data_IF_919120443840
#
_entry.id   IF_919120443840
#
_cell.length_a   1.000
_cell.length_b   1.000
_cell.length_c   1.000
_cell.angle_alpha   90.00
_cell.angle_beta   90.00
_cell.angle_gamma   90.00
#
_symmetry.space_group_name_H-M   'P 1'
#
loop_
_entity.id
_entity.type
_entity.pdbx_description
1 polymer ?
#
# COMPACT_ATOMS: atom_id res chain seq x y z
N UNK A 1 -14.15 23.59 72.09
CA UNK A 1 -15.22 23.46 71.07
C UNK A 1 -15.88 24.38 70.57
N UNK A 2 -15.19 24.76 69.28
CA UNK A 2 -14.57 25.58 68.49
C UNK A 2 -15.87 26.26 67.31
N UNK A 3 -16.70 27.32 67.54
CA UNK A 3 -17.61 27.01 66.26
C UNK A 3 -17.22 28.07 64.97
N UNK A 4 -17.30 27.30 64.05
CA UNK A 4 -16.83 28.31 62.66
C UNK A 4 -18.10 29.00 62.54
N UNK A 5 -17.98 30.35 62.20
CA UNK A 5 -18.53 31.04 61.54
C UNK A 5 -18.97 30.97 59.52
N UNK A 6 -20.21 30.78 59.33
CA UNK A 6 -19.92 30.59 57.78
C UNK A 6 -21.00 31.91 56.97
N UNK A 7 -20.23 32.44 56.32
CA UNK A 7 -20.85 33.68 55.52
C UNK A 7 -21.60 32.83 54.02
N UNK A 8 -22.33 33.33 53.67
CA UNK A 8 -22.71 33.22 52.27
C UNK A 8 -21.98 34.57 51.38
N UNK A 9 -21.69 33.68 50.19
CA UNK A 9 -21.13 34.22 48.60
C UNK A 9 -22.26 34.11 47.64
N UNK A 10 -22.60 35.59 47.57
CA UNK A 10 -23.84 35.89 46.61
C UNK A 10 -22.84 35.88 45.03
N UNK A 11 -23.38 34.98 44.75
CA UNK A 11 -23.10 34.44 43.36
C UNK A 11 -24.10 35.13 42.51
N UNK A 12 -23.78 36.75 41.44
CA UNK A 12 -23.87 37.45 40.65
C UNK A 12 -24.16 36.53 39.52
N UNK A 13 -25.57 36.77 38.76
CA UNK A 13 -25.46 35.72 37.08
C UNK A 13 -25.30 37.04 36.12
N UNK A 14 -24.50 36.79 35.76
CA UNK A 14 -24.80 37.82 34.35
C UNK A 14 -25.23 37.45 33.29
N UNK A 15 -25.85 37.38 32.78
CA UNK A 15 -27.25 37.05 31.33
C UNK A 15 -26.46 37.96 30.34
N UNK A 16 -25.51 37.58 29.61
CA UNK A 16 -25.49 38.16 28.22
C UNK A 16 -26.07 37.44 27.12
N UNK A 17 -26.83 38.30 26.37
CA UNK A 17 -27.96 38.29 25.12
C UNK A 17 -27.10 37.81 23.93
N UNK A 18 -28.01 36.50 23.61
CA UNK A 18 -27.51 36.62 21.82
C UNK A 18 -28.11 36.85 21.17
N UNK A 19 -26.88 37.91 20.40
CA UNK A 19 -27.38 38.14 19.31
C UNK A 19 -27.99 37.43 17.99
N UNK A 20 -28.97 37.48 17.55
CA UNK A 20 -29.42 36.65 16.33
C UNK A 20 -28.58 37.27 15.34
N UNK A 21 -27.59 36.26 14.15
CA UNK A 21 -27.53 36.88 12.77
C UNK A 21 -28.42 35.81 12.02
N UNK A 22 -28.23 36.01 10.74
CA UNK A 22 -29.26 35.29 9.83
C UNK A 22 -27.67 34.50 9.20
N UNK A 23 -28.06 32.82 8.97
CA UNK A 23 -27.54 32.14 8.79
C UNK A 23 -27.02 32.38 7.19
N UNK A 24 -25.92 33.16 6.80
CA UNK A 24 -25.38 33.02 5.52
C UNK A 24 -25.04 31.64 4.89
N UNK A 25 -25.39 31.52 3.75
CA UNK A 25 -26.00 30.69 2.50
C UNK A 25 -24.12 30.13 2.18
N UNK A 26 -23.76 28.82 3.35
CA UNK A 26 -22.52 28.06 3.01
C UNK A 26 -22.46 27.37 1.79
N UNK A 27 -21.62 27.86 0.61
CA UNK A 27 -21.30 26.80 -0.52
C UNK A 27 -20.63 25.86 0.56
N UNK A 28 -20.97 25.08 0.20
CA UNK A 28 -20.33 23.17 0.66
C UNK A 28 -19.34 22.86 0.11
N UNK A 29 -18.14 23.40 0.79
CA UNK A 29 -16.86 22.80 0.03
C UNK A 29 -16.70 21.09 0.55
N UNK A 30 -16.91 20.39 -0.36
CA UNK A 30 -16.25 19.09 -0.62
C UNK A 30 -15.03 19.16 -1.74
N UNK A 31 -14.06 18.56 -1.24
CA UNK A 31 -13.26 18.51 -1.87
C UNK A 31 -13.01 17.21 -2.45
N UNK A 32 -14.15 16.39 -2.42
CA UNK A 32 -13.93 14.95 -2.57
C UNK A 32 -14.96 14.48 -3.69
N UNK A 33 -15.84 15.26 -3.44
CA UNK A 33 -17.15 15.57 -4.82
C UNK A 33 -16.47 14.87 -6.22
N UNK A 34 -16.83 14.15 -6.34
CA UNK A 34 -16.37 12.84 -7.62
C UNK A 34 -17.09 13.52 -8.32
N UNK A 35 -15.82 14.70 -9.38
CA UNK A 35 -16.15 14.68 -10.45
C UNK A 35 -16.13 13.92 -12.01
N UNK A 36 -18.10 13.31 -11.71
CA UNK A 36 -18.33 12.59 -12.80
C UNK A 36 -18.97 13.57 -13.85
N UNK A 37 -18.60 14.34 -14.72
CA UNK A 37 -19.36 14.67 -15.43
C UNK A 37 -18.53 15.48 -17.15
N UNK A 38 -17.81 13.83 -17.79
CA UNK A 38 -17.84 14.25 -19.23
C UNK A 38 -18.91 14.22 -19.93
N UNK A 39 -19.32 15.82 -19.89
CA UNK A 39 -20.49 15.81 -20.91
C UNK A 39 -20.53 17.47 -21.36
N UNK A 40 -19.57 17.68 -22.34
CA UNK A 40 -19.84 19.03 -22.95
C UNK A 40 -19.85 18.38 -24.66
N UNK A 41 -21.38 18.10 -25.06
CA UNK A 41 -21.34 18.51 -26.54
C UNK A 41 -22.12 20.20 -26.30
N UNK A 42 -21.43 20.55 -27.31
CA UNK A 42 -21.79 21.93 -28.58
C UNK A 42 -21.50 21.30 -29.73
N UNK A 43 -22.34 21.13 -30.35
CA UNK A 43 -22.33 21.55 -31.93
C UNK A 43 -21.96 22.63 -32.29
N UNK A 44 -21.16 22.94 -33.05
CA UNK A 44 -21.42 24.25 -34.24
C UNK A 44 -20.50 23.81 -35.47
N UNK A 45 -21.70 23.07 -36.13
CA UNK A 45 -21.71 23.11 -37.62
C UNK A 45 -22.37 23.86 -38.65
N UNK A 46 -22.13 25.44 -39.38
CA UNK A 46 -22.96 25.13 -40.45
C UNK A 46 -21.97 24.99 -41.46
N UNK A 47 -21.69 24.16 -42.44
CA UNK A 47 -21.51 24.62 -44.27
C UNK A 47 -21.33 25.90 -45.09
N UNK A 48 -19.92 25.49 -45.49
CA UNK A 48 -20.19 26.24 -46.59
C UNK A 48 -18.73 25.67 -47.80
N UNK A 49 -19.22 25.39 -49.17
CA UNK A 49 -19.11 24.32 -49.93
C UNK A 49 -17.54 25.73 -50.42
N UNK A 50 -16.73 24.92 -51.50
CA UNK A 50 -16.14 25.28 -52.78
C UNK A 50 -15.36 23.89 -53.02
N UNK A 51 -15.81 23.54 -54.18
CA UNK A 51 -15.13 22.76 -55.16
C UNK A 51 -14.05 23.24 -56.31
N UNK A 52 -12.93 22.68 -56.41
CA UNK A 52 -11.88 23.52 -57.69
C UNK A 52 -10.82 22.89 -57.68
N UNK A 53 -9.68 22.13 -57.86
CA UNK A 53 -9.61 21.81 -59.46
C UNK A 53 -8.21 21.15 -59.37
N UNK A 54 -7.91 20.50 -60.23
CA UNK A 54 -6.72 19.82 -60.95
C UNK A 54 -5.27 19.58 -60.55
N UNK A 55 -4.60 18.21 -61.43
CA UNK A 55 -3.34 18.04 -61.64
C UNK A 55 -2.78 16.98 -61.22
N UNK A 56 -2.55 15.70 -61.27
CA UNK A 56 -1.65 15.09 -62.83
C UNK A 56 -0.73 14.21 -62.07
N UNK A 57 -0.64 12.90 -62.35
CA UNK A 57 0.27 12.14 -62.79
C UNK A 57 1.57 11.94 -62.11
N UNK A 58 1.76 10.48 -61.69
CA UNK A 58 2.80 9.68 -61.86
C UNK A 58 3.02 8.73 -61.66
N UNK A 59 3.40 7.15 -62.36
CA UNK A 59 4.17 6.08 -62.80
C UNK A 59 3.73 5.34 -61.22
N UNK A 60 3.83 4.05 -61.33
CA UNK A 60 4.38 2.83 -61.50
C UNK A 60 5.58 2.10 -60.58
N UNK A 61 5.13 1.33 -59.91
CA UNK A 61 5.85 0.35 -59.49
C UNK A 61 5.56 -0.43 -58.53
N UNK A 62 5.19 -2.10 -59.14
CA UNK A 62 5.22 -3.46 -58.30
C UNK A 62 6.76 -3.79 -57.06
N UNK A 63 6.15 -3.64 -56.16
CA UNK A 63 7.46 -4.26 -55.32
C UNK A 63 7.05 -5.09 -54.36
N UNK A 64 7.16 -6.74 -54.46
CA UNK A 64 6.87 -8.08 -53.82
C UNK A 64 6.59 -7.91 -51.76
N UNK A 65 5.43 -8.62 -51.90
CA UNK A 65 5.27 -9.17 -50.12
C UNK A 65 6.82 -9.53 -49.97
N UNK A 66 6.55 -8.77 -48.69
CA UNK A 66 7.43 -9.47 -47.70
C UNK A 66 6.42 -9.69 -46.76
N UNK A 67 6.82 -10.55 -46.17
CA UNK A 67 5.73 -11.93 -45.26
C UNK A 67 6.28 -10.80 -43.91
N UNK A 68 5.63 -9.67 -43.27
CA UNK A 68 6.24 -9.16 -42.00
C UNK A 68 5.26 -10.23 -41.16
N UNK A 69 5.53 -11.47 -40.73
CA UNK A 69 5.60 -12.27 -39.66
C UNK A 69 5.41 -11.27 -38.35
N UNK A 70 4.18 -10.66 -37.40
CA UNK A 70 3.63 -10.34 -36.72
C UNK A 70 4.41 -9.74 -35.70
N UNK A 71 5.02 -9.15 -35.63
CA UNK A 71 6.09 -9.09 -34.27
C UNK A 71 5.51 -7.79 -33.71
N UNK A 72 4.37 -7.70 -33.18
CA UNK A 72 3.29 -6.66 -32.58
C UNK A 72 2.95 -7.32 -31.47
N UNK A 73 3.36 -7.89 -30.48
CA UNK A 73 2.30 -8.75 -29.66
C UNK A 73 3.06 -8.49 -28.10
N UNK A 74 4.33 -8.40 -27.78
CA UNK A 74 4.88 -8.42 -26.88
C UNK A 74 5.10 -7.28 -26.11
N UNK A 75 4.77 -6.33 -26.41
CA UNK A 75 5.09 -5.09 -25.82
C UNK A 75 3.33 -4.77 -24.91
N UNK A 76 2.42 -5.40 -25.61
CA UNK A 76 1.19 -5.97 -24.43
C UNK A 76 0.94 -6.34 -23.10
N UNK A 77 1.82 -6.94 -22.94
CA UNK A 77 1.79 -7.90 -21.83
C UNK A 77 2.82 -7.26 -20.29
N UNK A 78 3.60 -6.05 -20.60
CA UNK A 78 3.81 -5.51 -19.86
C UNK A 78 3.07 -4.30 -19.10
N UNK A 79 2.19 -3.94 -20.07
CA UNK A 79 1.44 -2.56 -19.83
C UNK A 79 0.37 -3.24 -18.99
N UNK A 80 -0.07 -4.26 -19.21
CA UNK A 80 -1.11 -4.63 -18.00
C UNK A 80 -0.92 -5.19 -16.60
N UNK A 81 0.19 -5.67 -16.86
CA UNK A 81 0.74 -5.70 -15.07
C UNK A 81 1.02 -4.19 -14.50
N UNK A 82 1.29 -2.86 -15.32
CA UNK A 82 1.52 -1.81 -14.47
C UNK A 82 -0.34 -0.97 -14.54
N UNK A 83 -0.74 -1.11 -15.29
CA UNK A 83 -2.56 -0.63 -15.28
C UNK A 83 -2.86 -1.34 -13.87
N UNK A 84 -2.82 -2.47 -13.55
CA UNK A 84 -3.83 -3.12 -12.83
C UNK A 84 -2.80 -3.10 -11.24
N UNK A 85 -1.41 -2.70 -10.90
CA UNK A 85 -0.90 -2.12 -9.91
C UNK A 85 -0.90 -0.81 -9.82
N UNK A 86 -1.18 0.17 -10.34
CA UNK A 86 -1.72 1.32 -10.64
C UNK A 86 -3.50 1.95 -9.89
N UNK A 87 -3.97 0.74 -10.34
CA UNK A 87 -5.31 0.59 -10.05
C UNK A 87 -5.41 0.13 -8.20
N UNK A 88 -4.83 -0.47 -8.16
CA UNK A 88 -4.58 -1.03 -6.58
C UNK A 88 -3.86 -0.19 -6.01
N UNK A 89 -3.02 0.85 -6.11
CA UNK A 89 -2.64 2.03 -5.77
C UNK A 89 -3.70 3.26 -5.73
N UNK A 90 -4.63 3.59 -6.43
CA UNK A 90 -5.66 4.39 -6.26
C UNK A 90 -6.25 4.08 -5.50
N UNK A 91 -7.09 2.53 -5.44
CA UNK A 91 -7.42 2.04 -4.22
C UNK A 91 -7.48 2.42 -3.10
N UNK A 92 -5.68 1.56 -2.54
CA UNK A 92 -5.33 2.02 -1.30
C UNK A 92 -5.45 3.37 -1.23
N UNK A 93 -5.14 4.21 -1.87
CA UNK A 93 -5.22 6.02 -1.83
C UNK A 93 -6.51 5.88 -1.40
N UNK A 94 -7.35 5.79 -2.24
CA UNK A 94 -8.54 6.33 -1.57
C UNK A 94 -9.54 5.74 -0.19
N UNK A 95 -8.91 4.45 0.30
CA UNK A 95 -8.98 4.09 1.75
C UNK A 95 -8.20 4.54 2.89
N UNK A 96 -7.19 4.97 2.08
CA UNK A 96 -6.25 6.17 2.79
C UNK A 96 -7.27 7.56 3.33
N UNK A 97 -7.56 8.03 2.15
CA UNK A 97 -8.53 9.31 2.18
C UNK A 97 -9.67 9.05 3.49
N UNK A 98 -10.67 7.81 3.05
CA UNK A 98 -11.71 7.66 4.21
C UNK A 98 -11.10 7.71 5.46
N UNK A 99 -10.23 6.96 5.80
CA UNK A 99 -9.32 6.80 7.10
C UNK A 99 -8.83 7.75 7.56
N UNK A 100 -8.17 9.02 6.90
CA UNK A 100 -8.10 10.45 7.16
C UNK A 100 -9.35 11.05 7.53
N UNK A 101 -9.97 11.14 6.68
CA UNK A 101 -11.34 11.48 6.84
C UNK A 101 -12.20 11.53 8.18
N UNK A 102 -12.28 9.93 8.38
CA UNK A 102 -12.60 9.47 9.32
C UNK A 102 -12.30 10.00 10.45
N UNK A 103 -10.98 9.65 11.09
CA UNK A 103 -9.80 10.24 12.15
C UNK A 103 -10.25 11.65 12.21
N UNK A 104 -10.16 12.21 11.28
CA UNK A 104 -10.58 13.91 11.65
C UNK A 104 -11.84 14.71 11.74
N UNK A 105 -12.83 13.79 11.26
CA UNK A 105 -14.34 13.85 11.79
C UNK A 105 -14.42 13.60 13.59
N UNK A 106 -13.77 12.05 13.88
CA UNK A 106 -13.81 11.68 15.10
C UNK A 106 -13.12 12.53 15.90
N UNK A 107 -12.32 13.45 15.80
CA UNK A 107 -11.10 13.94 16.50
C UNK A 107 -12.09 15.33 16.83
N UNK A 108 -13.36 15.77 15.76
CA UNK A 108 -13.57 17.34 16.00
C UNK A 108 -12.88 18.01 15.05
N UNK A 109 -12.25 17.57 14.39
CA UNK A 109 -11.07 18.40 13.34
C UNK A 109 -11.75 18.73 12.53
N UNK A 110 -12.91 18.54 12.12
CA UNK A 110 -13.24 18.42 10.67
C UNK A 110 -14.25 19.46 10.59
N UNK A 111 -14.34 20.12 11.71
CA UNK A 111 -15.87 20.98 11.28
C UNK A 111 -15.68 22.70 11.36
N UNK A 112 -15.82 23.35 10.41
CA UNK A 112 -16.70 23.62 9.09
C UNK A 112 -16.34 22.72 7.93
N UNK A 113 -14.89 22.91 7.90
CA UNK A 113 -13.25 22.53 7.39
C UNK A 113 -12.54 22.04 8.00
N UNK A 114 -11.79 20.96 7.60
CA UNK A 114 -10.44 20.78 8.36
C UNK A 114 -9.48 22.37 7.99
N UNK A 115 -8.84 22.68 9.14
CA UNK A 115 -7.86 23.57 9.41
C UNK A 115 -6.68 23.77 9.14
N UNK A 116 -5.55 24.27 9.38
CA UNK A 116 -4.19 24.09 9.42
C UNK A 116 -3.68 22.99 8.79
N UNK A 117 -2.83 22.31 9.63
CA UNK A 117 -2.12 21.43 9.36
C UNK A 117 -3.18 20.25 8.54
N UNK A 118 -4.39 20.24 8.82
CA UNK A 118 -5.46 18.92 8.62
C UNK A 118 -5.46 19.39 6.80
N UNK A 119 -5.68 20.58 6.85
CA UNK A 119 -5.81 21.00 5.37
C UNK A 119 -4.66 20.48 4.54
N UNK A 120 -3.48 20.84 5.22
CA UNK A 120 -2.57 20.42 4.30
C UNK A 120 -2.26 18.78 3.71
N UNK A 121 -2.62 18.04 4.98
CA UNK A 121 -3.00 16.65 4.70
C UNK A 121 -4.14 16.03 3.28
N UNK A 122 -4.99 17.31 3.45
CA UNK A 122 -6.17 16.89 2.29
C UNK A 122 -5.71 17.70 1.22
N UNK A 123 -5.23 18.44 0.95
CA UNK A 123 -4.49 19.22 -0.22
C UNK A 123 -3.60 17.93 -1.01
N UNK A 124 -2.38 17.77 -0.10
CA UNK A 124 -1.36 16.79 -0.50
C UNK A 124 -1.62 15.61 -1.30
N UNK A 125 -2.98 14.91 -0.24
CA UNK A 125 -3.60 13.24 -0.71
C UNK A 125 -4.47 13.92 -1.84
N UNK A 126 -5.04 14.97 -2.22
CA UNK A 126 -5.56 15.62 -3.79
C UNK A 126 -4.58 15.43 -4.55
N UNK A 127 -3.49 16.08 -4.30
CA UNK A 127 -2.49 16.60 -5.24
C UNK A 127 -1.97 14.96 -5.68
N UNK A 128 -1.83 14.17 -4.85
CA UNK A 128 -1.07 12.79 -4.85
C UNK A 128 -1.89 11.78 -5.58
N UNK A 129 -3.58 11.64 -5.25
CA UNK A 129 -4.49 11.03 -6.30
C UNK A 129 -4.79 12.01 -7.70
N UNK A 130 -4.55 13.11 -8.03
CA UNK A 130 -4.19 14.15 -8.92
C UNK A 130 -3.21 13.22 -9.83
N UNK A 131 -2.19 12.86 -9.52
CA UNK A 131 -0.51 11.95 -9.78
C UNK A 131 -0.90 11.19 -10.44
N UNK A 132 -1.25 10.36 -9.61
CA UNK A 132 -2.13 9.00 -9.78
C UNK A 132 -2.51 9.03 -11.18
N UNK A 133 -3.76 9.44 -11.23
CA UNK A 133 -4.59 9.91 -12.28
C UNK A 133 -3.75 9.93 -13.61
N UNK A 134 -2.77 10.95 -13.51
CA UNK A 134 -1.91 11.16 -14.99
C UNK A 134 -1.01 10.44 -15.19
N UNK A 135 -0.51 9.49 -13.93
CA UNK A 135 0.55 8.49 -14.25
C UNK A 135 -0.64 6.87 -15.46
N UNK A 136 -1.54 6.75 -14.37
CA UNK A 136 -2.62 5.80 -15.05
C UNK A 136 -3.07 6.30 -16.67
N UNK A 137 -2.99 7.68 -16.96
CA UNK A 137 -3.55 7.93 -18.52
C UNK A 137 -2.43 7.80 -19.65
N UNK A 138 -1.23 8.45 -18.95
CA UNK A 138 0.27 7.62 -19.77
C UNK A 138 0.86 6.93 -19.49
N UNK A 139 0.28 6.29 -18.59
CA UNK A 139 1.07 4.55 -18.99
C UNK A 139 0.82 3.84 -20.05
N UNK A 140 0.32 4.67 -21.49
CA UNK A 140 -0.04 3.77 -22.73
C UNK A 140 0.94 4.56 -23.72
N UNK A 141 2.10 5.28 -23.15
CA UNK A 141 3.14 6.07 -23.62
C UNK A 141 4.56 6.11 -22.72
N UNK A 142 5.11 5.13 -23.17
CA UNK A 142 6.51 4.48 -22.43
C UNK A 142 7.36 5.69 -21.84
N UNK A 143 7.51 6.82 -22.58
CA UNK A 143 8.76 7.58 -22.80
C UNK A 143 8.50 8.30 -21.84
N UNK A 144 7.76 8.83 -20.85
CA UNK A 144 8.18 9.61 -19.92
C UNK A 144 7.34 9.15 -18.50
N UNK A 145 6.83 7.36 -18.59
CA UNK A 145 6.85 6.71 -17.45
C UNK A 145 7.59 6.55 -15.93
N UNK A 146 8.67 6.45 -16.28
CA UNK A 146 9.81 6.63 -14.97
C UNK A 146 10.00 8.19 -13.88
N UNK A 147 10.02 9.37 -15.16
CA UNK A 147 9.78 10.85 -14.56
C UNK A 147 8.69 10.52 -13.52
N UNK A 148 7.18 10.20 -14.29
CA UNK A 148 5.83 10.25 -13.49
C UNK A 148 5.82 9.29 -12.95
N UNK A 149 6.70 8.06 -12.20
CA UNK A 149 6.79 7.02 -11.12
C UNK A 149 7.48 7.83 -10.21
N UNK A 150 8.57 8.90 -10.75
CA UNK A 150 9.56 9.87 -9.45
C UNK A 150 9.02 10.81 -9.13
N UNK A 151 7.75 11.37 -9.62
CA UNK A 151 6.78 12.34 -8.84
C UNK A 151 6.02 11.72 -8.01
N UNK A 152 5.15 10.58 -8.10
CA UNK A 152 4.25 9.59 -7.64
C UNK A 152 4.94 9.27 -6.41
N UNK A 153 6.33 9.03 -6.51
CA UNK A 153 7.28 8.65 -5.00
C UNK A 153 7.37 9.68 -4.77
N UNK A 154 7.52 10.78 -4.59
CA UNK A 154 7.99 12.07 -3.75
C UNK A 154 6.37 12.78 -3.26
N UNK A 155 5.57 12.80 -4.42
CA UNK A 155 3.96 12.99 -3.71
C UNK A 155 3.76 11.95 -2.39
N UNK A 156 3.89 10.48 -2.47
CA UNK A 156 3.64 9.90 -1.67
C UNK A 156 4.21 10.29 -0.41
N UNK A 157 6.08 10.41 -0.50
CA UNK A 157 6.77 11.04 0.67
C UNK A 157 6.50 12.30 1.36
N UNK A 158 5.82 13.23 0.55
CA UNK A 158 4.97 14.55 0.76
C UNK A 158 3.94 14.55 1.60
N UNK A 159 2.80 13.29 1.02
CA UNK A 159 1.81 13.17 2.21
C UNK A 159 2.27 12.63 3.28
N UNK A 160 3.33 11.60 3.02
CA UNK A 160 3.75 11.12 4.93
C UNK A 160 4.16 12.31 5.86
N UNK A 161 5.25 12.97 5.12
CA UNK A 161 5.86 14.20 5.78
C UNK A 161 4.51 14.94 6.45
N UNK A 162 3.35 15.39 5.87
CA UNK A 162 2.06 16.13 5.84
C UNK A 162 1.71 15.21 7.16
N UNK A 163 0.98 13.93 7.02
CA UNK A 163 0.17 13.47 8.10
C UNK A 163 0.74 13.34 9.27
N UNK A 164 2.26 13.12 9.32
CA UNK A 164 3.04 13.32 10.52
C UNK A 164 2.98 14.93 11.23
N UNK A 165 2.96 15.69 10.22
CA UNK A 165 2.73 16.78 11.00
C UNK A 165 1.61 17.18 11.44
N UNK A 166 0.79 16.77 10.64
CA UNK A 166 -1.08 17.11 11.14
C UNK A 166 -1.30 15.93 12.43
N UNK A 167 -0.36 14.86 13.18
CA UNK A 167 -0.62 13.74 13.66
C UNK A 167 -1.90 13.05 13.71
N UNK A 168 -1.98 12.40 12.31
CA UNK A 168 -2.58 11.61 11.83
C UNK A 168 -2.50 10.04 12.57
N UNK A 169 -3.88 9.12 12.61
CA UNK A 169 -3.36 7.95 13.46
C UNK A 169 -2.21 7.94 12.43
N UNK A 170 -1.12 6.44 13.74
CA UNK A 170 -0.26 5.40 13.55
C UNK A 170 -0.83 4.54 12.47
N UNK A 171 -1.90 4.52 12.06
CA UNK A 171 -2.42 2.71 11.68
C UNK A 171 -2.58 3.79 9.89
N UNK A 172 -3.24 4.94 9.67
CA UNK A 172 -3.40 5.38 8.52
C UNK A 172 -2.12 5.72 7.83
N UNK A 173 -1.18 6.30 8.97
CA UNK A 173 -0.16 6.80 8.73
C UNK A 173 1.24 5.39 7.95
N UNK A 174 0.55 4.35 8.85
CA UNK A 174 1.66 3.04 8.41
C UNK A 174 0.91 2.82 6.88
N UNK A 175 -0.33 2.82 6.55
CA UNK A 175 -0.72 2.32 5.37
C UNK A 175 -0.10 3.27 4.29
N UNK A 176 0.07 4.49 4.89
CA UNK A 176 0.77 5.44 3.70
C UNK A 176 2.28 5.28 3.41
N UNK A 177 2.74 5.02 4.07
CA UNK A 177 4.17 4.08 4.19
C UNK A 177 4.56 2.99 3.27
N UNK A 178 3.62 1.97 3.48
CA UNK A 178 3.13 1.04 2.60
C UNK A 178 3.19 1.22 1.16
N UNK A 179 2.39 1.77 1.04
CA UNK A 179 1.45 2.74 -0.18
C UNK A 179 3.09 3.53 -1.08
N UNK A 180 3.30 4.17 -0.07
CA UNK A 180 4.90 4.63 -0.67
C UNK A 180 6.04 3.49 -1.04
N UNK A 181 6.03 2.68 -0.48
CA UNK A 181 7.17 0.93 -0.78
C UNK A 181 6.74 0.88 -1.85
N UNK A 182 5.19 0.59 -1.70
CA UNK A 182 4.85 -0.24 -3.00
C UNK A 182 5.24 0.79 -4.73
N UNK A 183 5.02 2.20 -4.32
CA UNK A 183 5.45 2.63 -5.58
C UNK A 183 6.69 2.87 -6.09
N UNK A 184 7.89 2.91 -4.67
CA UNK A 184 9.28 2.47 -4.74
C UNK A 184 9.62 1.41 -5.52
N UNK A 185 9.01 0.30 -5.42
CA UNK A 185 9.18 -0.82 -5.91
C UNK A 185 9.18 -1.01 -7.26
N UNK A 186 7.69 -0.29 -7.67
CA UNK A 186 7.28 -0.27 -8.82
C UNK A 186 8.23 0.23 -9.76
N UNK A 187 9.07 1.72 -8.96
CA UNK A 187 10.31 2.51 -10.12
C UNK A 187 11.12 1.50 -10.24
N UNK A 188 11.55 0.57 -9.18
CA UNK A 188 12.71 0.27 -9.31
C UNK A 188 12.10 -0.93 -10.38
N UNK A 189 11.55 -1.62 -10.43
CA UNK A 189 10.94 -2.51 -11.80
C UNK A 189 10.99 -2.12 -12.93
N UNK A 190 10.57 -0.49 -13.15
CA UNK A 190 9.99 0.16 -14.04
C UNK A 190 12.10 0.57 -14.99
N UNK A 191 12.57 0.66 -14.39
CA UNK A 191 13.65 1.21 -14.30
C UNK A 191 14.62 -0.28 -15.51
N UNK A 192 14.54 -1.47 -15.09
CA UNK A 192 15.26 -2.59 -15.47
C UNK A 192 14.54 -3.00 -16.88
N UNK A 193 13.69 -1.89 -18.00
CA UNK A 193 13.13 -2.36 -18.99
C UNK A 193 13.73 -1.88 -20.09
N UNK A 194 15.17 -1.27 -19.97
CA UNK A 194 16.18 -0.21 -20.66
C UNK A 194 16.97 -0.95 -21.61
N UNK A 195 17.03 -2.06 -21.13
CA UNK A 195 18.24 -2.87 -21.51
C UNK A 195 18.06 -4.56 -22.65
N UNK A 196 17.96 -4.01 -23.89
CA UNK A 196 18.80 -5.00 -24.80
C UNK A 196 17.89 -6.80 -25.10
N UNK A 197 16.84 -7.03 -25.73
CA UNK A 197 16.32 -7.80 -25.85
C UNK A 197 16.96 -9.09 -26.20
N UNK A 198 18.07 -9.34 -26.60
CA UNK A 198 19.34 -10.07 -27.20
C UNK A 198 19.54 -10.74 -26.14
N UNK A 199 19.60 -10.94 -24.72
CA UNK A 199 20.22 -11.46 -23.64
C UNK A 199 19.69 -12.63 -23.20
N UNK A 200 20.20 -14.25 -23.95
CA UNK A 200 19.40 -15.57 -24.26
C UNK A 200 19.79 -15.96 -22.57
N UNK A 201 20.61 -15.22 -21.43
CA UNK A 201 20.76 -15.25 -20.29
C UNK A 201 19.33 -15.24 -18.77
N UNK A 202 18.39 -14.71 -19.81
CA UNK A 202 17.00 -14.33 -18.79
C UNK A 202 15.98 -15.72 -18.88
N UNK A 203 16.30 -17.19 -19.87
CA UNK A 203 15.11 -17.58 -20.23
C UNK A 203 14.98 -18.60 -19.33
N UNK A 204 15.76 -19.44 -18.22
CA UNK A 204 15.93 -19.86 -17.44
C UNK A 204 15.87 -19.37 -15.74
N UNK A 205 15.53 -18.28 -15.60
CA UNK A 205 15.38 -17.63 -14.35
C UNK A 205 14.18 -17.65 -13.53
N UNK A 206 14.33 -18.29 -12.68
CA UNK A 206 13.19 -18.21 -11.36
C UNK A 206 12.99 -16.91 -11.24
N UNK A 207 11.55 -16.78 -11.00
CA UNK A 207 10.60 -15.26 -10.69
C UNK A 207 11.22 -14.52 -9.64
N UNK A 208 12.30 -13.29 -9.97
CA UNK A 208 12.19 -12.62 -9.14
C UNK A 208 10.97 -11.44 -9.07
N UNK A 209 9.84 -11.84 -9.29
CA UNK A 209 8.53 -11.00 -9.48
C UNK A 209 7.80 -11.07 -8.31
N UNK A 210 7.92 -11.71 -7.30
CA UNK A 210 6.99 -12.38 -6.08
C UNK A 210 7.31 -11.61 -5.12
N UNK A 211 7.91 -10.42 -4.95
CA UNK A 211 8.07 -9.62 -3.54
C UNK A 211 7.86 -8.32 -3.32
N UNK A 212 6.65 -8.01 -3.76
CA UNK A 212 6.45 -6.32 -3.71
C UNK A 212 5.06 -6.37 -3.34
N UNK A 213 4.08 -7.06 -2.43
CA UNK A 213 2.71 -6.68 -2.34
C UNK A 213 2.20 -6.76 -1.10
N UNK A 214 2.63 -7.33 -0.07
CA UNK A 214 2.77 -7.64 1.47
C UNK A 214 1.28 -7.33 2.11
N UNK A 215 0.96 -5.67 2.02
CA UNK A 215 -0.08 -5.55 2.07
C UNK A 215 -1.45 -5.93 1.58
N UNK A 216 -1.35 -6.93 0.95
CA UNK A 216 -2.60 -7.65 1.13
C UNK A 216 -2.40 -9.13 -0.03
N UNK A 217 -1.15 -9.29 -0.19
CA UNK A 217 -0.56 -10.66 -0.91
C UNK A 217 -0.64 -11.76 0.42
N UNK A 218 -1.42 -12.96 -0.02
CA UNK A 218 -1.24 -13.73 0.78
C UNK A 218 0.28 -14.25 0.49
N UNK A 219 1.18 -13.77 2.31
CA UNK A 219 2.57 -14.47 2.71
C UNK A 219 2.18 -15.95 2.28
N UNK A 220 3.13 -16.57 1.75
CA UNK A 220 3.12 -18.13 1.19
C UNK A 220 4.71 -18.30 0.60
N UNK A 221 5.87 -18.31 1.95
CA UNK A 221 7.20 -18.55 1.88
C UNK A 221 7.23 -20.27 2.59
N UNK A 222 8.16 -21.13 1.80
CA UNK A 222 8.29 -22.27 2.27
C UNK A 222 10.11 -22.30 1.94
N UNK A 223 10.75 -22.13 3.17
CA UNK A 223 12.20 -22.51 2.96
C UNK A 223 12.61 -24.07 3.50
N UNK A 224 13.63 -25.20 3.08
CA UNK A 224 14.72 -25.66 3.58
C UNK A 224 15.60 -25.26 4.59
N UNK A 225 16.00 -25.56 5.38
CA UNK A 225 17.14 -25.21 6.41
C UNK A 225 17.16 -26.34 7.59
N UNK A 226 17.90 -25.44 9.01
CA UNK A 226 17.82 -26.29 9.67
C UNK A 226 17.44 -25.60 11.20
N UNK A 227 16.71 -26.09 11.55
CA UNK A 227 16.18 -25.31 13.08
C UNK A 227 16.03 -26.26 13.86
N UNK A 228 15.94 -26.01 15.31
CA UNK A 228 15.48 -26.82 16.83
C UNK A 228 14.42 -25.72 17.72
N UNK A 229 13.95 -26.00 18.46
CA UNK A 229 12.79 -25.95 19.35
C UNK A 229 13.61 -27.02 20.35
N UNK A 230 13.27 -25.47 21.23
CA UNK A 230 13.52 -26.10 22.54
C UNK A 230 12.50 -25.55 24.10
N UNK A 231 12.47 -27.04 24.54
CA UNK A 231 11.09 -26.19 25.51
C UNK A 231 11.77 -26.54 26.60
N UNK A 232 11.87 -25.46 27.70
CA UNK A 232 12.29 -26.17 29.51
C UNK A 232 11.84 -27.37 29.68
N UNK A 233 12.67 -28.30 30.11
CA UNK A 233 12.47 -29.79 30.80
C UNK A 233 12.00 -30.45 29.74
N UNK A 234 12.47 -30.02 28.18
CA UNK A 234 11.91 -31.13 27.51
C UNK A 234 12.75 -31.27 26.66
N UNK A 235 13.09 -32.78 25.81
CA UNK A 235 14.49 -32.82 24.63
C UNK A 235 14.04 -31.90 23.40
N UNK A 236 15.30 -31.25 23.01
CA UNK A 236 15.33 -30.57 22.12
C UNK A 236 14.86 -31.05 20.82
N UNK A 237 14.21 -30.62 19.98
CA UNK A 237 12.80 -30.93 18.99
C UNK A 237 13.63 -30.45 17.59
N UNK A 238 13.83 -30.93 16.52
CA UNK A 238 14.68 -30.74 15.37
C UNK A 238 13.51 -30.30 14.07
N UNK A 239 14.18 -29.89 13.34
CA UNK A 239 12.91 -29.16 12.05
C UNK A 239 14.19 -28.66 11.20
N UNK A 240 13.75 -29.56 9.69
CA UNK A 240 14.39 -29.09 8.53
C UNK A 240 13.42 -28.27 7.69
N UNK A 241 12.39 -27.97 7.61
CA UNK A 241 11.33 -27.11 6.98
C UNK A 241 10.79 -25.98 7.65
N UNK A 242 10.47 -24.79 7.37
CA UNK A 242 9.94 -23.67 7.82
C UNK A 242 8.77 -22.85 6.58
N UNK A 243 7.55 -23.05 6.98
CA UNK A 243 6.75 -22.26 6.08
C UNK A 243 5.91 -20.97 6.61
N UNK A 244 5.43 -19.97 5.94
CA UNK A 244 4.78 -19.13 6.23
C UNK A 244 3.77 -18.59 5.83
N UNK A 245 2.32 -18.58 6.05
CA UNK A 245 1.37 -18.67 5.59
C UNK A 245 0.32 -17.59 5.70
N UNK A 246 -0.20 -16.73 5.08
CA UNK A 246 -1.06 -15.35 5.88
C UNK A 246 -2.39 -16.82 5.73
N UNK A 247 -3.28 -16.84 6.81
CA UNK A 247 -4.37 -17.23 7.16
C UNK A 247 -5.53 -15.98 7.07
N UNK A 248 -5.16 -15.07 7.87
CA UNK A 248 -6.03 -13.95 7.86
C UNK A 248 -5.90 -12.86 7.24
N UNK A 249 -6.09 -12.29 6.09
CA UNK A 249 -5.42 -10.85 5.80
C UNK A 249 -5.98 -9.96 5.95
N UNK A 250 -7.07 -9.75 6.40
CA UNK A 250 -8.06 -9.04 7.32
C UNK A 250 -6.96 -8.45 8.49
N UNK A 251 -7.01 -9.33 9.18
CA UNK A 251 -6.04 -9.17 10.54
C UNK A 251 -4.74 -9.43 10.68
N UNK A 252 -4.67 -9.76 9.79
CA UNK A 252 -2.97 -9.28 9.11
C UNK A 252 -2.41 -10.99 9.99
N UNK A 253 -2.74 -11.80 10.17
CA UNK A 253 -2.89 -13.11 11.03
C UNK A 253 -2.10 -13.69 9.83
N UNK A 254 -1.07 -14.66 10.35
CA UNK A 254 -0.04 -15.66 9.61
C UNK A 254 0.33 -17.13 10.59
N UNK A 255 0.72 -17.86 9.79
CA UNK A 255 1.21 -19.27 10.57
C UNK A 255 2.59 -19.66 10.22
N UNK A 256 3.32 -19.48 11.20
CA UNK A 256 4.76 -20.53 10.79
C UNK A 256 4.52 -21.73 11.70
N UNK A 257 4.86 -22.54 10.46
CA UNK A 257 5.19 -24.35 10.51
C UNK A 257 6.18 -24.44 10.25
N UNK A 258 7.19 -25.24 11.17
CA UNK A 258 8.35 -25.86 11.34
C UNK A 258 8.44 -27.31 11.51
N UNK A 259 8.40 -27.43 9.96
CA UNK A 259 8.08 -29.33 10.00
C UNK A 259 9.46 -29.87 9.60
N UNK A 260 9.17 -31.11 8.52
CA UNK A 260 10.52 -31.85 7.95
C UNK A 260 11.41 -32.84 8.98
N UNK A 261 10.67 -33.23 10.30
CA UNK A 261 10.89 -34.32 11.19
C UNK A 261 10.25 -35.06 11.62
N UNK A 262 9.75 -35.49 12.79
CA UNK A 262 9.23 -36.51 13.18
C UNK A 262 8.03 -35.46 13.84
N UNK A 263 8.24 -34.49 14.84
CA UNK A 263 7.46 -33.73 15.04
C UNK A 263 7.47 -32.37 14.21
N UNK A 264 6.14 -31.54 13.93
CA UNK A 264 5.60 -30.63 13.80
C UNK A 264 5.49 -29.22 14.91
N UNK A 265 5.48 -28.20 14.55
CA UNK A 265 5.18 -26.91 15.12
C UNK A 265 4.53 -25.96 14.30
N UNK A 266 3.23 -25.77 14.66
CA UNK A 266 2.50 -24.45 14.17
C UNK A 266 2.17 -23.60 15.61
N UNK A 267 2.50 -22.25 14.61
CA UNK A 267 2.84 -21.35 15.59
C UNK A 267 1.69 -19.97 14.44
N UNK A 268 0.81 -19.60 15.45
CA UNK A 268 0.00 -18.65 14.88
C UNK A 268 -0.32 -17.20 15.82
N UNK A 269 -0.32 -16.03 14.87
CA UNK A 269 -0.84 -14.64 15.55
C UNK A 269 -0.56 -13.31 14.45
N UNK A 270 -0.59 -12.24 14.72
CA UNK A 270 -0.80 -10.91 14.02
C UNK A 270 0.48 -10.27 14.12
N UNK A 271 0.53 -9.91 12.98
CA UNK A 271 1.77 -9.85 12.47
C UNK A 271 2.16 -7.58 13.36
N UNK A 272 3.22 -7.45 14.35
CA UNK A 272 2.98 -6.56 15.13
C UNK A 272 3.81 -5.37 14.40
N UNK A 273 4.74 -6.06 13.60
CA UNK A 273 6.06 -5.02 12.64
C UNK A 273 6.54 -5.59 11.43
N UNK A 274 6.49 -4.83 10.55
CA UNK A 274 7.19 -5.38 9.28
C UNK A 274 7.90 -4.70 8.63
N UNK A 275 8.95 -4.90 7.98
CA UNK A 275 10.13 -4.16 7.49
C UNK A 275 10.91 -4.94 6.26
N UNK A 276 11.37 -3.94 5.41
CA UNK A 276 12.31 -4.79 3.60
C UNK A 276 12.68 -6.25 5.00
N UNK A 277 13.14 -6.08 6.28
CA UNK A 277 14.15 -7.22 6.73
C UNK A 277 13.16 -8.37 6.73
N UNK A 278 12.18 -8.14 6.84
CA UNK A 278 11.38 -9.41 8.07
C UNK A 278 9.73 -8.82 8.57
N UNK A 279 9.21 -9.71 9.39
CA UNK A 279 8.11 -9.46 10.50
C UNK A 279 8.30 -10.30 11.06
N UNK A 280 7.65 -9.20 12.57
CA UNK A 280 7.56 -9.76 14.01
C UNK A 280 5.96 -10.17 13.92
N UNK A 281 5.54 -10.90 14.79
CA UNK A 281 4.49 -11.81 15.04
C UNK A 281 4.28 -12.12 16.14
N UNK A 282 3.03 -11.29 16.78
CA UNK A 282 2.62 -11.32 18.52
C UNK A 282 1.78 -12.79 18.02
N UNK A 283 2.82 -13.87 18.67
CA UNK A 283 2.08 -15.37 18.92
C UNK A 283 0.99 -15.54 19.86
N UNK A 284 -0.21 -16.05 19.52
CA UNK A 284 -1.02 -16.25 20.55
C UNK A 284 -1.85 -17.69 20.48
N UNK A 285 -1.37 -18.09 19.39
CA UNK A 285 -1.79 -19.79 19.30
C UNK A 285 -1.04 -20.76 19.09
N UNK A 286 -0.87 -21.78 19.07
CA UNK A 286 -0.20 -23.45 18.92
C UNK A 286 -1.06 -24.30 18.64
N UNK A 287 -0.73 -25.44 18.30
CA UNK A 287 -1.51 -27.26 18.19
C UNK A 287 -0.41 -28.00 18.84
N UNK A 288 0.54 -27.03 19.68
CA UNK A 288 1.19 -27.61 21.15
C UNK A 288 0.61 -27.37 22.25
N UNK A 289 -0.50 -26.80 21.92
CA UNK A 289 -1.53 -26.26 22.90
C UNK A 289 -1.30 -24.62 23.34
N UNK A 290 -1.53 -24.16 24.67
CA UNK A 290 -1.37 -22.62 24.76
C UNK A 290 -0.10 -22.49 24.54
N UNK A 291 0.17 -21.12 23.90
CA UNK A 291 1.28 -20.14 23.70
C UNK A 291 1.20 -18.98 23.94
N UNK A 292 2.19 -18.51 24.05
CA UNK A 292 2.36 -16.51 23.79
C UNK A 292 3.73 -16.42 23.42
N UNK A 293 4.39 -15.60 22.69
CA UNK A 293 5.45 -15.22 22.55
C UNK A 293 5.46 -14.02 21.30
N UNK A 294 6.52 -14.04 20.46
CA UNK A 294 6.78 -13.29 18.93
C UNK A 294 7.89 -14.18 18.52
N UNK A 295 7.41 -14.36 17.13
CA UNK A 295 8.05 -14.78 15.93
C UNK A 295 9.07 -13.68 15.56
N UNK A 296 9.93 -13.25 15.31
CA UNK A 296 10.84 -12.82 14.40
C UNK A 296 11.38 -13.43 13.01
N UNK A 297 10.71 -13.12 12.02
CA UNK A 297 11.00 -13.70 10.43
C UNK A 297 12.38 -12.37 10.25
N UNK A 298 13.32 -12.83 9.56
CA UNK A 298 14.19 -12.08 9.10
C UNK A 298 14.25 -12.62 7.07
N UNK A 299 14.16 -12.00 6.40
CA UNK A 299 14.19 -12.48 5.13
C UNK A 299 15.60 -12.03 5.09
N UNK A 300 16.18 -13.38 3.60
CA UNK A 300 17.53 -13.48 3.13
C UNK A 300 17.26 -12.15 1.58
N UNK A 301 18.53 -12.90 1.26
CA UNK A 301 18.16 -11.96 -0.60
C UNK A 301 17.54 -13.00 -1.16
N UNK A 302 16.86 -12.24 -2.24
CA UNK A 302 15.73 -12.39 -2.57
C UNK A 302 14.44 -12.90 -2.18
N UNK A 303 13.99 -12.56 -0.82
CA UNK A 303 12.98 -12.86 0.05
C UNK A 303 12.69 -14.20 0.03
N UNK A 304 13.47 -14.86 0.13
CA UNK A 304 13.71 -16.08 0.82
C UNK A 304 13.97 -16.23 2.71
N UNK A 305 13.44 -17.00 3.27
CA UNK A 305 13.53 -16.88 4.92
C UNK A 305 14.70 -17.28 5.22
N UNK A 306 15.61 -16.19 5.78
CA UNK A 306 16.93 -16.07 6.16
C UNK A 306 17.10 -16.67 7.57
N UNK A 307 16.60 -16.34 8.43
CA UNK A 307 16.02 -16.61 9.82
C UNK A 307 14.97 -16.78 10.69
N UNK A 308 14.73 -17.38 11.57
CA UNK A 308 13.65 -17.36 12.26
C UNK A 308 13.93 -17.81 13.77
N UNK A 309 13.55 -16.58 14.46
CA UNK A 309 13.73 -16.84 16.11
C UNK A 309 12.67 -16.73 16.80
N UNK A 310 12.04 -17.45 17.30
CA UNK A 310 10.44 -17.65 18.05
C UNK A 310 10.99 -17.76 19.67
N UNK A 311 10.40 -16.88 20.56
CA UNK A 311 10.28 -17.10 22.20
C UNK A 311 9.50 -16.49 22.66
N UNK A 312 8.90 -17.25 24.15
CA UNK A 312 8.12 -17.32 24.46
C UNK A 312 7.40 -18.47 25.90
N UNK A 313 6.27 -18.37 25.96
CA UNK A 313 6.06 -19.77 26.94
C UNK A 313 4.58 -20.18 26.10
N UNK A 314 4.93 -22.14 26.22
CA UNK A 314 3.96 -23.04 25.71
C UNK A 314 3.76 -23.41 26.96
N UNK A 315 2.57 -24.10 27.16
CA UNK A 315 2.11 -24.52 28.52
C UNK A 315 2.74 -24.25 29.46
N UNK A 316 2.98 -23.09 29.87
CA UNK A 316 3.66 -22.42 30.96
C UNK A 316 5.34 -22.68 30.87
N UNK A 317 5.30 -23.16 30.26
CA UNK A 317 7.23 -23.77 30.08
C UNK A 317 7.64 -22.69 29.17
N UNK A 318 8.98 -21.95 29.14
CA UNK A 318 9.48 -20.99 28.45
C UNK A 318 9.90 -22.22 27.16
N UNK A 319 9.48 -21.45 26.02
CA UNK A 319 10.21 -21.96 24.97
C UNK A 319 10.99 -20.94 23.88
N UNK A 320 11.88 -21.06 22.71
CA UNK A 320 12.91 -20.97 22.45
C UNK A 320 13.06 -21.58 20.84
N UNK A 321 12.51 -20.73 19.79
CA UNK A 321 13.17 -21.68 18.28
C UNK A 321 13.58 -20.75 17.42
N UNK A 322 14.75 -21.91 17.07
CA UNK A 322 15.57 -20.79 16.04
C UNK A 322 15.63 -22.14 14.42
N UNK A 323 15.79 -21.03 13.52
CA UNK A 323 16.17 -21.28 12.23
C UNK A 323 16.79 -20.34 11.49
N UNK A 324 18.03 -21.12 10.79
CA UNK A 324 18.84 -20.71 9.81
C UNK A 324 18.55 -21.63 8.47
N UNK A 325 18.81 -20.75 7.34
CA UNK A 325 18.97 -21.31 6.03
C UNK A 325 20.54 -21.67 5.75
#
# INVERSE_FOLDING_TARGET
MTKLNVMPVALSISLMAASILPPAAHSQWNPFSRNQNNGIGQSINPFSRSNTGFGQNSFGGNSFGGNSYGQNNFDSRNSGNLSGSLSNIENQTDQIVKNVQNFLQRSGRWSPSPQGNDMLVCQALQTFKQQIGQVKRQSGNNNNMQMQLVQLQQGAANVVNTMQRAGIDPGTLGQMQMLQDNIQQLNNASSFNGGNPNNPFFNNGMNAQQYSNFGNQMLNLQQDGRGQLTVMGQPVMKFRQIAIETIDPVNRRVRTSFGGGRDNLQLSGVITAQTLNGITVAVDSSDKGMCNGSVNVMFGRNGEIGAVNAAGQMNGQQYAVQFNN
#
